data_IF_782611140075
#
_entry.id   IF_782611140075
#
_cell.length_a   1.000
_cell.length_b   1.000
_cell.length_c   1.000
_cell.angle_alpha   90.00
_cell.angle_beta   90.00
_cell.angle_gamma   90.00
#
_symmetry.space_group_name_H-M   'P 1'
#
loop_
_entity.id
_entity.type
_entity.pdbx_description
1 polymer ?
#
# COMPACT_ATOMS: atom_id res chain seq x y z
N UNK A 1 -10.98 6.27 -0.36
CA UNK A 1 -10.06 6.49 0.66
C UNK A 1 -10.33 7.07 1.55
N UNK A 2 -9.23 7.88 2.38
CA UNK A 2 -9.33 9.30 3.40
C UNK A 2 -10.04 10.50 2.42
N UNK A 3 -9.73 10.84 1.37
CA UNK A 3 -10.36 11.73 0.61
C UNK A 3 -11.89 11.65 0.35
N UNK A 4 -12.28 10.91 -0.45
CA UNK A 4 -13.23 10.36 -0.29
C UNK A 4 -14.20 10.34 1.02
N UNK A 5 -13.43 9.68 1.96
CA UNK A 5 -14.55 10.08 3.55
C UNK A 5 -14.55 11.32 4.16
N UNK A 6 -13.59 12.03 3.93
CA UNK A 6 -13.84 13.44 4.33
C UNK A 6 -14.80 14.12 3.21
N UNK A 7 -14.73 14.46 2.39
CA UNK A 7 -15.90 14.80 1.48
C UNK A 7 -17.12 14.64 1.87
N UNK A 8 -17.39 13.27 1.55
CA UNK A 8 -18.83 12.71 2.60
C UNK A 8 -18.79 12.92 3.47
N UNK A 9 -18.43 12.44 4.78
CA UNK A 9 -18.43 13.09 6.14
C UNK A 9 -18.86 15.03 6.10
N UNK A 10 -18.19 15.25 5.40
CA UNK A 10 -18.58 17.11 5.14
C UNK A 10 -20.06 16.86 4.89
N UNK A 11 -19.74 16.88 3.39
CA UNK A 11 -21.74 16.51 3.00
C UNK A 11 -22.50 16.02 3.89
N UNK A 12 -22.58 14.77 4.76
CA UNK A 12 -23.49 14.45 5.43
C UNK A 12 -23.69 15.23 6.51
N UNK A 13 -22.74 16.04 7.31
CA UNK A 13 -22.91 17.53 8.29
C UNK A 13 -23.70 18.62 7.50
N UNK A 14 -23.14 19.38 6.35
CA UNK A 14 -23.73 20.15 6.10
C UNK A 14 -24.76 19.94 5.27
N UNK A 15 -24.95 19.35 4.61
CA UNK A 15 -25.92 18.69 3.46
C UNK A 15 -27.36 17.95 3.36
N UNK A 16 -26.94 16.79 4.65
CA UNK A 16 -27.86 15.91 4.87
C UNK A 16 -27.26 14.16 3.93
N UNK A 17 -27.68 13.55 4.89
CA UNK A 17 -27.07 11.92 4.19
C UNK A 17 -27.69 11.97 2.68
N UNK A 18 -28.66 12.13 2.12
CA UNK A 18 -29.32 12.06 0.78
C UNK A 18 -28.67 13.09 -0.12
N UNK A 19 -27.39 13.47 0.36
CA UNK A 19 -26.74 14.51 -0.64
C UNK A 19 -25.15 14.22 -0.69
N UNK A 20 -25.12 12.68 -0.08
CA UNK A 20 -23.63 11.81 -0.15
C UNK A 20 -23.44 11.41 -1.33
N UNK A 21 -22.57 10.89 -2.11
CA UNK A 21 -22.27 10.47 -2.85
C UNK A 21 -23.20 8.85 -3.39
N UNK A 22 -23.69 8.41 -4.54
CA UNK A 22 -24.51 6.87 -4.46
C UNK A 22 -22.96 6.00 -4.38
N UNK A 23 -21.99 6.48 -4.93
CA UNK A 23 -20.80 5.65 -5.39
C UNK A 23 -19.64 5.64 -3.74
N UNK A 24 -20.20 6.60 -2.68
CA UNK A 24 -19.57 6.05 -1.44
C UNK A 24 -18.80 5.05 -0.97
N UNK A 25 -19.60 4.56 -0.73
CA UNK A 25 -18.95 2.82 -0.22
C UNK A 25 -17.79 2.00 -1.11
N UNK A 26 -18.38 1.91 -2.55
CA UNK A 26 -17.63 1.67 -3.21
C UNK A 26 -16.20 2.18 -3.34
N UNK A 27 -16.20 3.60 -3.27
CA UNK A 27 -15.43 4.38 -3.45
C UNK A 27 -13.88 4.26 -2.31
N UNK A 28 -14.69 4.04 -0.97
CA UNK A 28 -14.04 3.84 0.31
C UNK A 28 -13.38 2.46 0.37
N UNK A 29 -13.94 1.37 -0.28
CA UNK A 29 -13.32 0.57 0.38
C UNK A 29 -11.98 -0.03 -0.35
N UNK A 30 -10.95 -1.12 0.54
CA UNK A 30 -9.39 -0.95 0.14
C UNK A 30 -9.64 -1.57 -1.34
N UNK A 31 -10.00 -2.84 -1.12
CA UNK A 31 -10.35 -3.41 -2.51
C UNK A 31 -10.54 -3.15 -3.66
N UNK A 32 -11.37 -1.82 -3.77
CA UNK A 32 -11.38 -1.18 -5.10
C UNK A 32 -10.19 -1.04 -5.95
N UNK A 33 -9.11 -0.23 -5.57
CA UNK A 33 -8.04 -0.29 -6.41
C UNK A 33 -7.78 -1.28 -7.32
N UNK A 34 -7.47 -2.76 -6.42
CA UNK A 34 -7.48 -4.35 -7.08
C UNK A 34 -8.47 -4.55 -8.14
N UNK A 35 -9.93 -4.10 -7.34
CA UNK A 35 -11.28 -4.05 -8.58
C UNK A 35 -11.10 -3.54 -9.86
N UNK A 36 -10.52 -2.41 -9.33
CA UNK A 36 -10.62 -1.61 -11.04
C UNK A 36 -9.61 -1.78 -11.82
N UNK A 37 -8.10 -2.34 -11.64
CA UNK A 37 -7.24 -2.97 -12.25
C UNK A 37 -7.94 -4.07 -13.08
N UNK A 38 -8.83 -5.07 -11.98
CA UNK A 38 -9.08 -6.41 -12.95
C UNK A 38 -10.17 -5.92 -13.71
N UNK A 39 -11.09 -4.80 -13.36
CA UNK A 39 -12.33 -4.39 -14.02
C UNK A 39 -11.67 -3.74 -15.71
N UNK A 40 -10.90 -3.14 -15.13
CA UNK A 40 -10.24 -2.06 -16.44
C UNK A 40 -9.31 -3.59 -17.48
N UNK A 41 -8.79 -4.52 -17.31
CA UNK A 41 -7.89 -5.12 -17.96
C UNK A 41 -8.68 -6.50 -18.45
N UNK A 42 -9.92 -6.82 -17.66
CA UNK A 42 -10.61 -8.06 -17.83
C UNK A 42 -9.85 -8.81 -17.61
N UNK A 43 -9.39 -9.31 -16.42
CA UNK A 43 -8.58 -9.65 -15.49
C UNK A 43 -9.31 -10.66 -14.83
N UNK A 44 -9.71 -11.76 -15.14
CA UNK A 44 -10.40 -12.75 -14.14
C UNK A 44 -10.24 -13.55 -13.10
N UNK A 45 -8.66 -13.61 -13.22
CA UNK A 45 -8.29 -14.61 -11.84
C UNK A 45 -8.20 -14.28 -10.34
N UNK A 46 -7.66 -14.52 -9.38
CA UNK A 46 -7.24 -14.60 -8.50
C UNK A 46 -7.41 -13.01 -7.91
N UNK A 47 -7.79 -12.29 -7.36
CA UNK A 47 -7.64 -10.90 -6.46
C UNK A 47 -7.84 -11.12 -5.56
N UNK A 48 -6.81 -10.19 -4.51
CA UNK A 48 -7.18 -9.64 -3.63
C UNK A 48 -6.32 -8.34 -2.78
N UNK A 49 -6.71 -7.98 -1.55
CA UNK A 49 -5.95 -6.88 -1.34
C UNK A 49 -5.25 -7.11 0.43
N UNK A 50 -3.92 -6.84 0.18
CA UNK A 50 -3.31 -6.69 1.60
C UNK A 50 -3.10 -5.49 2.35
N UNK A 51 -3.36 -5.80 3.87
CA UNK A 51 -3.57 -4.40 4.35
C UNK A 51 -3.33 -4.72 5.78
N UNK A 52 -1.70 -4.19 5.48
CA UNK A 52 -0.96 -4.45 6.73
C UNK A 52 0.17 -3.15 6.52
N UNK A 53 -0.79 -1.93 6.40
CA UNK A 53 -0.22 -0.56 6.51
C UNK A 53 0.86 -0.26 5.41
N UNK A 54 1.99 0.21 5.89
CA UNK A 54 3.27 0.33 4.91
C UNK A 54 3.91 -0.78 4.17
N UNK A 55 3.83 -1.77 5.43
CA UNK A 55 4.09 -3.08 4.14
C UNK A 55 3.47 -3.69 3.74
N UNK A 56 1.90 -3.14 3.16
CA UNK A 56 0.94 -3.41 2.41
C UNK A 56 1.08 -4.30 0.58
N UNK A 57 2.00 -3.35 0.12
CA UNK A 57 2.78 -3.26 -1.23
C UNK A 57 3.83 -4.25 -1.14
N UNK A 58 5.10 -4.41 -0.07
CA UNK A 58 5.81 -5.22 -0.43
C UNK A 58 5.19 -6.86 -0.02
N UNK A 59 4.38 -6.91 0.93
CA UNK A 59 3.47 -8.24 1.40
C UNK A 59 2.53 -8.70 -0.08
N UNK A 60 2.35 -7.61 -0.91
CA UNK A 60 1.36 -7.58 -2.12
C UNK A 60 2.19 -8.64 -3.24
N UNK A 61 3.55 -8.35 -3.03
CA UNK A 61 4.17 -8.86 -4.05
C UNK A 61 4.63 -9.59 -3.90
N UNK A 62 4.56 -10.13 -2.29
CA UNK A 62 4.65 -11.85 -1.73
C UNK A 62 3.72 -12.53 -2.04
N UNK A 63 2.42 -12.32 -1.48
CA UNK A 63 1.69 -12.93 -1.76
C UNK A 63 1.46 -13.13 -3.30
N UNK A 64 1.65 -12.70 -4.42
CA UNK A 64 1.23 -12.72 -5.91
C UNK A 64 2.53 -13.64 -6.39
N UNK A 65 3.57 -14.24 -5.65
CA UNK A 65 4.18 -14.82 -5.77
C UNK A 65 4.19 -16.29 -5.78
N UNK A 66 3.82 -16.32 -4.41
CA UNK A 66 2.60 -17.60 -3.89
C UNK A 66 1.38 -17.74 -4.50
N UNK A 67 0.76 -16.92 -5.23
CA UNK A 67 -0.31 -17.47 -6.49
C UNK A 67 0.29 -18.21 -7.41
N UNK A 68 1.48 -17.80 -7.44
CA UNK A 68 2.08 -18.25 -9.02
C UNK A 68 2.58 -19.44 -8.58
N UNK A 69 3.47 -19.82 -7.50
CA UNK A 69 4.18 -20.63 -6.77
C UNK A 69 2.95 -21.92 -6.65
N UNK A 70 1.73 -21.81 -5.98
CA UNK A 70 0.81 -22.49 -6.38
C UNK A 70 -0.26 -22.48 -7.74
N UNK A 71 0.57 -22.80 -8.71
CA UNK A 71 -0.33 -22.60 -9.84
C UNK A 71 -1.66 -21.83 -9.88
N UNK A 72 -1.95 -20.99 -9.69
CA UNK A 72 -3.27 -20.61 -9.39
C UNK A 72 -3.19 -19.37 -10.67
N UNK A 73 -1.96 -19.01 -10.94
CA UNK A 73 -1.97 -17.60 -12.15
C UNK A 73 -1.10 -18.11 -12.95
N UNK A 74 -0.26 -17.53 -13.77
CA UNK A 74 1.03 -17.62 -14.14
C UNK A 74 1.40 -16.30 -14.13
N UNK A 75 0.56 -15.25 -14.08
CA UNK A 75 0.87 -13.84 -14.16
C UNK A 75 0.09 -13.01 -13.15
N UNK A 76 1.20 -12.27 -12.57
CA UNK A 76 0.08 -11.49 -11.39
C UNK A 76 0.69 -10.13 -11.28
N UNK A 77 -0.13 -9.26 -11.36
CA UNK A 77 0.25 -7.72 -11.09
C UNK A 77 -0.17 -7.80 -9.73
N UNK A 78 1.15 -7.15 -9.38
CA UNK A 78 1.30 -6.95 -7.64
C UNK A 78 1.96 -5.84 -7.08
N UNK A 79 1.65 -4.93 -5.91
CA UNK A 79 2.21 -3.79 -5.78
C UNK A 79 1.75 -2.83 -4.98
N UNK A 80 1.77 -1.56 -4.72
CA UNK A 80 0.81 -0.83 -4.04
C UNK A 80 0.09 0.98 -4.53
N UNK A 81 -0.94 1.12 -3.66
CA UNK A 81 -1.16 2.48 -3.86
C UNK A 81 -1.79 2.99 -2.83
N UNK A 82 -1.35 4.53 -2.76
CA UNK A 82 -1.93 5.43 -1.54
C UNK A 82 -2.53 6.89 -2.40
N UNK A 83 -3.67 7.17 -1.56
CA UNK A 83 -3.95 9.09 -2.44
C UNK A 83 -4.50 9.15 -1.01
N UNK A 84 -3.84 9.45 0.15
CA UNK A 84 -4.39 9.93 1.22
C UNK A 84 -4.03 11.19 1.83
N UNK A 85 -3.64 12.17 1.31
CA UNK A 85 -3.44 13.69 1.47
C UNK A 85 -4.47 14.31 1.33
N UNK A 86 -5.01 14.96 2.45
CA UNK A 86 -6.40 15.47 2.87
C UNK A 86 -6.13 15.92 4.13
N UNK A 87 -7.27 16.54 4.63
CA UNK A 87 -6.70 17.10 6.13
C UNK A 87 -7.67 16.10 7.07
N UNK A 88 -8.29 15.00 6.91
CA UNK A 88 -8.16 13.89 7.52
C UNK A 88 -7.20 12.96 7.59
N UNK A 89 -6.51 12.57 6.50
CA UNK A 89 -5.24 11.64 6.06
C UNK A 89 -3.91 12.69 7.49
N UNK A 90 -3.60 13.86 6.71
CA UNK A 90 -2.77 14.81 7.44
C UNK A 90 -3.02 14.97 9.12
N UNK A 91 -4.10 15.18 9.59
CA UNK A 91 -4.51 15.90 10.56
C UNK A 91 -4.63 14.24 12.01
N UNK A 92 -4.58 13.30 11.06
CA UNK A 92 -4.52 11.82 11.94
C UNK A 92 -2.76 11.57 12.02
N UNK A 93 -2.40 11.75 11.18
CA UNK A 93 -0.60 11.87 11.43
C UNK A 93 0.17 12.83 12.30
N UNK A 94 -0.72 13.78 12.05
CA UNK A 94 0.27 15.17 12.63
C UNK A 94 -0.22 15.11 14.17
N UNK A 95 -1.84 14.74 15.00
CA UNK A 95 -1.79 14.24 16.30
C UNK A 95 -1.11 13.36 16.94
N UNK A 96 -0.85 12.21 15.67
CA UNK A 96 0.31 11.85 16.53
C UNK A 96 1.51 12.00 16.85
N UNK A 97 2.15 13.12 16.28
CA UNK A 97 3.27 13.90 16.05
C UNK A 97 4.17 12.79 15.10
N UNK A 98 3.75 11.98 14.35
CA UNK A 98 4.61 11.49 12.91
C UNK A 98 5.50 12.13 11.83
N UNK A 99 4.78 13.48 11.46
CA UNK A 99 4.70 14.12 10.30
C UNK A 99 6.69 15.05 10.43
N UNK A 100 7.41 15.40 9.38
CA UNK A 100 8.15 16.20 9.97
C UNK A 100 7.57 17.58 9.82
N UNK A 101 8.56 18.76 10.65
CA UNK A 101 7.81 20.09 10.67
C UNK A 101 9.12 20.99 9.43
N UNK A 102 9.74 20.23 8.85
CA UNK A 102 10.75 21.08 8.28
C UNK A 102 10.06 21.79 7.01
N UNK A 103 9.67 22.48 7.38
CA UNK A 103 8.69 23.34 6.00
C UNK A 103 9.68 24.75 5.75
N UNK A 104 11.02 25.07 6.33
CA UNK A 104 11.91 25.72 5.73
C UNK A 104 12.97 25.22 4.55
N UNK A 105 13.01 24.51 4.46
CA UNK A 105 13.68 23.59 3.21
C UNK A 105 13.14 21.96 2.56
N UNK A 106 11.55 22.29 2.42
CA UNK A 106 10.72 20.88 1.93
C UNK A 106 11.39 19.75 1.11
N UNK A 107 12.11 20.34 0.24
CA UNK A 107 12.45 19.35 -0.38
C UNK A 107 13.81 18.52 0.43
N UNK A 108 14.12 19.07 1.52
CA UNK A 108 15.13 18.27 1.96
C UNK A 108 14.61 17.61 3.43
N UNK A 109 13.65 17.62 3.66
CA UNK A 109 12.30 17.60 4.94
C UNK A 109 12.85 15.56 4.62
N UNK A 110 12.82 14.97 3.20
CA UNK A 110 12.32 13.58 3.44
C UNK A 110 13.95 13.04 3.59
N UNK A 111 14.28 12.36 4.72
CA UNK A 111 15.54 12.17 4.96
C UNK A 111 15.69 10.71 5.32
N UNK A 112 15.07 9.27 5.33
CA UNK A 112 14.97 8.45 5.64
C UNK A 112 16.71 8.15 6.08
N UNK A 113 17.29 7.55 7.52
CA UNK A 113 18.47 7.05 7.13
C UNK A 113 19.22 8.27 8.03
N UNK A 114 19.18 9.60 7.80
CA UNK A 114 19.42 10.56 8.60
C UNK A 114 19.79 10.71 9.94
N UNK A 115 20.63 11.19 10.66
CA UNK A 115 20.61 11.13 12.13
C UNK A 115 19.72 12.42 12.48
N UNK A 116 19.17 13.74 11.76
CA UNK A 116 18.71 14.71 12.10
C UNK A 116 17.56 14.77 11.67
N UNK A 117 16.42 13.16 10.67
CA UNK A 117 15.24 13.18 10.66
C UNK A 117 14.31 13.36 11.49
N UNK A 118 13.28 13.66 11.24
CA UNK A 118 12.39 14.63 12.43
C UNK A 118 11.08 13.87 12.18
N UNK A 119 10.67 12.89 10.85
CA UNK A 119 9.18 12.50 11.20
C UNK A 119 9.21 11.97 9.53
N UNK A 120 7.72 11.62 9.03
CA UNK A 120 7.27 11.05 8.04
C UNK A 120 6.98 12.52 6.91
N UNK A 121 7.17 12.43 5.65
CA UNK A 121 6.57 13.35 4.63
C UNK A 121 5.71 12.51 3.85
N UNK A 122 4.36 13.06 4.18
CA UNK A 122 3.58 11.94 3.31
C UNK A 122 3.56 12.64 1.93
N UNK A 123 3.32 10.98 1.02
CA UNK A 123 3.14 11.60 -0.28
C UNK A 123 1.99 10.57 -1.06
N UNK A 124 1.69 10.55 -2.25
CA UNK A 124 0.70 9.83 -3.24
C UNK A 124 1.14 9.03 -4.21
N UNK A 125 0.96 7.98 -4.24
CA UNK A 125 1.53 7.12 -5.99
C UNK A 125 0.87 5.55 -5.96
N UNK A 126 1.70 4.87 -7.24
CA UNK A 126 1.56 3.81 -7.22
C UNK A 126 2.60 3.09 -8.07
N UNK A 127 3.03 2.20 -7.45
CA UNK A 127 4.05 1.06 -8.29
C UNK A 127 3.02 -0.58 -8.10
N UNK A 128 3.26 -0.46 -9.40
CA UNK A 128 3.02 -2.33 -9.66
C UNK A 128 4.00 -2.87 -10.51
N UNK A 129 4.59 -4.23 -10.06
CA UNK A 129 5.27 -5.26 -10.87
C UNK A 129 4.19 -6.46 -11.66
N UNK A 130 4.62 -6.65 -12.98
CA UNK A 130 3.94 -7.91 -13.40
C UNK A 130 5.15 -8.79 -12.63
N UNK A 131 4.38 -9.59 -12.13
CA UNK A 131 5.37 -11.04 -11.75
C UNK A 131 4.80 -12.06 -12.81
N UNK A 132 5.54 -12.99 -13.11
CA UNK A 132 5.53 -14.64 -13.81
C UNK A 132 6.38 -15.75 -13.70
N UNK A 133 5.76 -16.71 -13.89
CA UNK A 133 6.69 -17.58 -13.50
C UNK A 133 7.26 -17.53 -14.62
N UNK A 134 8.91 -18.38 -14.36
CA UNK A 134 10.04 -18.12 -15.39
C UNK A 134 9.87 -18.74 -16.45
N UNK A 135 9.31 -19.70 -16.61
CA UNK A 135 8.71 -20.75 -17.83
C UNK A 135 8.00 -19.74 -18.88
N UNK A 136 6.76 -19.10 -18.53
CA UNK A 136 6.02 -18.37 -18.86
C UNK A 136 6.43 -17.32 -19.31
N UNK A 137 7.43 -16.42 -18.83
CA UNK A 137 8.48 -15.01 -19.24
C UNK A 137 9.34 -15.40 -19.95
N UNK A 138 10.10 -16.53 -19.89
CA UNK A 138 11.06 -17.50 -21.11
C UNK A 138 10.37 -17.30 -22.31
N UNK A 139 9.12 -18.16 -22.74
CA UNK A 139 8.09 -18.47 -23.59
C UNK A 139 7.90 -18.02 -24.49
N UNK A 140 8.04 -16.19 -24.06
CA UNK A 140 7.14 -15.37 -24.79
C UNK A 140 8.39 -14.66 -25.02
N UNK A 141 9.24 -14.85 -24.70
CA UNK A 141 10.70 -13.86 -25.06
C UNK A 141 10.46 -12.33 -23.94
N UNK A 142 9.85 -12.70 -22.71
CA UNK A 142 9.88 -11.18 -21.91
C UNK A 142 11.44 -10.79 -21.73
N UNK A 143 11.72 -9.40 -21.64
CA UNK A 143 12.80 -8.63 -20.81
C UNK A 143 12.62 -8.74 -19.36
N UNK A 144 12.99 -10.31 -18.67
CA UNK A 144 13.36 -10.38 -17.23
C UNK A 144 14.52 -9.27 -16.94
N UNK A 145 13.70 -8.50 -15.62
CA UNK A 145 14.01 -7.43 -15.07
C UNK A 145 15.46 -7.91 -14.05
N UNK A 146 14.42 -8.90 -13.27
CA UNK A 146 14.99 -9.21 -11.93
C UNK A 146 14.02 -10.55 -11.53
N UNK A 147 14.82 -11.34 -10.99
CA UNK A 147 13.72 -12.82 -10.02
C UNK A 147 13.80 -12.16 -8.84
N UNK A 148 12.33 -12.62 -8.16
CA UNK A 148 12.11 -12.68 -6.47
C UNK A 148 12.10 -14.17 -6.28
N UNK A 149 13.40 -14.18 -5.58
CA UNK A 149 13.79 -15.82 -4.95
C UNK A 149 12.67 -16.05 -3.50
N UNK A 150 12.63 -15.16 -2.82
CA UNK A 150 11.61 -15.46 -1.38
C UNK A 150 10.93 -14.12 -1.03
N UNK A 151 10.17 -14.06 -0.01
CA UNK A 151 9.53 -13.10 1.02
C UNK A 151 9.53 -13.22 2.33
N UNK A 152 9.11 -12.79 3.21
CA UNK A 152 9.13 -13.31 4.61
C UNK A 152 8.99 -12.43 5.18
N UNK A 153 7.33 -12.35 6.08
CA UNK A 153 6.84 -11.97 7.08
C UNK A 153 6.45 -12.12 8.12
N UNK A 154 6.24 -11.32 9.46
CA UNK A 154 6.53 -11.92 10.76
C UNK A 154 5.80 -10.45 11.54
N UNK A 155 5.54 -10.62 12.90
CA UNK A 155 4.50 -9.45 13.50
C UNK A 155 5.49 -9.67 14.53
N UNK A 156 5.29 -8.72 15.37
CA UNK A 156 6.18 -8.33 16.60
C UNK A 156 5.26 -8.78 18.03
N UNK A 157 3.82 -8.43 17.82
CA UNK A 157 3.06 -8.91 18.87
C UNK A 157 2.90 -7.60 19.93
N UNK A 158 3.97 -6.79 19.85
CA UNK A 158 4.59 -5.57 20.68
C UNK A 158 3.75 -4.70 21.23
N UNK A 159 3.50 -3.30 20.35
CA UNK A 159 2.55 -2.23 20.07
C UNK A 159 1.88 -2.24 19.24
N UNK A 160 0.53 -1.52 19.23
CA UNK A 160 -0.42 -0.97 18.35
C UNK A 160 0.83 -0.28 16.92
N UNK A 161 1.49 0.59 16.98
CA UNK A 161 2.34 1.44 16.71
C UNK A 161 3.93 1.18 16.14
N UNK A 162 4.21 1.09 17.87
CA UNK A 162 5.78 1.01 17.92
C UNK A 162 6.10 -0.18 17.86
N UNK A 163 7.19 -1.00 16.46
CA UNK A 163 8.39 -1.74 16.50
C UNK A 163 8.42 -2.07 17.76
N UNK A 164 9.24 -3.44 17.75
CA UNK A 164 10.11 -3.67 18.71
C UNK A 164 11.16 -3.79 18.60
N UNK A 165 11.67 -2.86 20.23
CA UNK A 165 12.85 -2.29 20.40
C UNK A 165 14.17 -2.91 19.94
N UNK A 166 14.24 -4.34 20.02
CA UNK A 166 15.24 -5.43 20.17
C UNK A 166 15.52 -5.63 18.25
N UNK A 167 14.51 -5.46 17.36
CA UNK A 167 14.11 -5.51 16.02
C UNK A 167 14.02 -7.54 15.48
N UNK A 168 13.24 -8.01 16.76
CA UNK A 168 13.76 -9.38 16.27
C UNK A 168 12.66 -9.34 15.66
N UNK A 169 11.29 -8.78 15.52
CA UNK A 169 10.57 -9.22 14.33
C UNK A 169 11.17 -9.18 12.92
N UNK A 170 11.89 -7.79 12.62
CA UNK A 170 12.60 -7.54 11.32
C UNK A 170 13.45 -8.79 11.23
N UNK A 171 14.56 -8.98 11.89
CA UNK A 171 15.52 -10.06 12.10
C UNK A 171 14.37 -11.31 11.66
N UNK A 172 13.31 -11.92 12.04
CA UNK A 172 12.47 -13.02 11.79
C UNK A 172 11.90 -13.02 10.33
N UNK A 173 11.59 -11.60 9.92
CA UNK A 173 11.52 -11.57 8.15
C UNK A 173 12.14 -11.87 7.50
N UNK A 174 13.18 -11.80 7.54
CA UNK A 174 14.60 -11.72 7.19
C UNK A 174 15.20 -12.96 7.10
N UNK A 175 15.37 -13.87 7.91
CA UNK A 175 15.39 -14.90 8.14
C UNK A 175 14.90 -16.41 7.38
#
# INVERSE_FOLDING_TARGET
GFPTTEENARKLVDRGGMKMSPFFIPMILPNMAAASVSRLFGIKGYTSTIITACAAGTQGIGEGIEVIRRGAADVVLAGGCEAGICELGLGGFNIIKALSRQNDVPEKASRPFDAKRDGFVPAEGSALLVLESLEHATDRGANILAEVVGQGVSSDAFHAVQPDEDGSGAARAIR
#
